data_IF_229467718989
#
_entry.id   IF_229467718989
#
_cell.length_a   1.000
_cell.length_b   1.000
_cell.length_c   1.000
_cell.angle_alpha   90.00
_cell.angle_beta   90.00
_cell.angle_gamma   90.00
#
_symmetry.space_group_name_H-M   'P 1'
#
loop_
_entity.id
_entity.type
_entity.pdbx_description
1 polymer ?
#
# COMPACT_ATOMS: atom_id res chain seq x y z
N UNK A 1 16.41 -1.76 -31.48
CA UNK A 1 15.87 -0.22 -30.91
C UNK A 1 15.00 -0.89 -29.18
N UNK A 2 16.00 -0.71 -28.22
CA UNK A 2 15.34 -0.71 -27.21
C UNK A 2 14.73 -1.48 -26.02
N UNK A 3 15.84 -2.59 -25.49
CA UNK A 3 16.59 -1.85 -24.00
C UNK A 3 15.90 -1.09 -23.55
N UNK A 4 15.26 -1.78 -22.20
CA UNK A 4 14.45 -1.07 -21.51
C UNK A 4 13.31 -1.85 -20.57
N UNK A 5 12.63 -2.44 -20.74
CA UNK A 5 11.51 -3.12 -19.65
C UNK A 5 12.00 -4.37 -19.60
N UNK A 6 13.41 -4.52 -18.75
CA UNK A 6 13.53 -5.39 -17.57
C UNK A 6 12.61 -4.48 -16.26
N UNK A 7 11.23 -6.07 -16.09
CA UNK A 7 11.99 -6.62 -14.92
C UNK A 7 13.19 -5.85 -13.65
N UNK A 8 11.95 -5.08 -13.25
CA UNK A 8 11.85 -5.32 -11.89
C UNK A 8 11.29 -6.11 -11.51
N UNK A 9 11.89 -7.27 -11.09
CA UNK A 9 11.03 -8.26 -11.12
C UNK A 9 9.66 -8.50 -10.20
N UNK A 10 8.42 -8.90 -10.19
CA UNK A 10 7.33 -9.05 -9.01
C UNK A 10 7.82 -9.70 -7.85
N UNK A 11 9.05 -10.06 -7.83
CA UNK A 11 9.95 -10.78 -6.54
C UNK A 11 10.22 -9.59 -5.91
N UNK A 12 10.43 -8.44 -6.52
CA UNK A 12 10.95 -7.39 -5.54
C UNK A 12 10.47 -7.04 -5.24
N UNK A 13 8.95 -6.39 -5.85
CA UNK A 13 7.20 -5.86 -4.92
C UNK A 13 6.86 -6.94 -3.79
N UNK A 14 6.98 -7.75 -3.85
CA UNK A 14 6.98 -8.87 -2.55
C UNK A 14 7.59 -8.29 -1.45
N UNK A 15 9.15 -8.46 -1.59
CA UNK A 15 10.52 -8.79 -0.81
C UNK A 15 10.19 -6.97 -0.36
N UNK A 16 10.11 -6.23 -1.09
CA UNK A 16 9.23 -4.82 -1.16
C UNK A 16 8.28 -4.49 0.21
N UNK A 17 7.25 -4.70 0.29
CA UNK A 17 6.05 -5.37 0.45
C UNK A 17 6.21 -5.50 2.39
N UNK A 18 7.13 -7.01 2.18
CA UNK A 18 7.80 -7.91 3.43
C UNK A 18 8.55 -7.00 4.05
N UNK A 19 9.30 -6.24 4.03
CA UNK A 19 10.18 -5.13 4.35
C UNK A 19 8.99 -4.21 4.97
N UNK A 20 8.60 -3.56 3.88
CA UNK A 20 7.23 -2.53 4.57
C UNK A 20 6.66 -2.74 5.99
N UNK A 21 6.10 -3.90 5.55
CA UNK A 21 5.30 -4.52 6.41
C UNK A 21 6.12 -4.57 8.02
N UNK A 22 7.23 -5.25 7.82
CA UNK A 22 8.19 -5.59 8.78
C UNK A 22 8.28 -3.79 9.76
N UNK A 23 9.20 -3.32 8.92
CA UNK A 23 9.26 -2.09 9.19
C UNK A 23 8.01 -0.99 9.77
N UNK A 24 6.73 -0.93 9.65
CA UNK A 24 5.69 -0.54 10.18
C UNK A 24 5.57 -1.47 11.35
N UNK A 25 5.58 -2.34 11.83
CA UNK A 25 5.61 -3.18 13.06
C UNK A 25 6.56 -2.83 14.21
N UNK A 26 7.78 -2.33 13.75
CA UNK A 26 9.17 -1.81 14.17
C UNK A 26 8.64 -0.08 14.60
N UNK A 27 7.44 0.06 13.96
CA UNK A 27 6.80 1.78 14.08
C UNK A 27 7.85 2.48 13.62
N UNK A 28 8.60 1.82 12.83
CA UNK A 28 9.28 2.83 11.55
C UNK A 28 8.55 3.68 10.62
N UNK A 29 7.80 4.41 11.03
CA UNK A 29 6.35 3.61 9.91
C UNK A 29 6.65 4.67 8.28
N UNK A 30 7.70 6.35 8.42
CA UNK A 30 8.30 6.55 7.56
C UNK A 30 8.98 5.68 6.35
N UNK A 31 9.42 4.93 7.19
CA UNK A 31 10.37 3.79 6.16
C UNK A 31 9.46 2.54 5.29
N UNK A 32 8.56 2.08 6.50
CA UNK A 32 7.76 1.46 5.77
C UNK A 32 7.13 2.10 4.74
N UNK A 33 6.46 3.01 4.62
CA UNK A 33 5.75 3.84 3.46
C UNK A 33 6.86 3.63 2.27
N UNK A 34 7.93 4.25 2.46
CA UNK A 34 9.25 4.27 0.91
C UNK A 34 9.03 3.09 0.35
N UNK A 35 9.36 1.72 1.69
CA UNK A 35 8.83 0.59 0.77
C UNK A 35 7.75 0.19 0.18
N UNK A 36 6.48 0.44 0.73
CA UNK A 36 5.38 0.48 0.59
C UNK A 36 4.98 0.99 -0.92
N UNK A 37 5.46 2.21 -0.72
CA UNK A 37 5.44 3.27 -1.86
C UNK A 37 6.12 2.25 -3.35
N UNK A 38 7.17 1.74 -3.06
CA UNK A 38 8.57 1.36 -4.06
C UNK A 38 7.68 -0.19 -4.59
N UNK A 39 6.96 -0.85 -3.88
CA UNK A 39 6.36 -2.05 -4.01
C UNK A 39 4.93 -2.12 -4.59
N UNK A 40 4.23 -0.99 -4.65
CA UNK A 40 2.96 -0.71 -5.88
C UNK A 40 3.46 0.17 -6.92
N UNK A 41 4.87 0.62 -7.07
CA UNK A 41 5.33 1.41 -8.18
C UNK A 41 6.07 0.11 -9.12
N UNK A 42 6.75 -1.07 -8.59
CA UNK A 42 7.22 -1.99 -8.96
C UNK A 42 6.01 -3.25 -9.64
N UNK A 43 4.84 -2.93 -8.50
CA UNK A 43 3.76 -4.15 -8.95
C UNK A 43 2.49 -3.71 -8.88
N UNK A 44 1.95 -2.73 -9.24
CA UNK A 44 0.46 -2.03 -9.14
C UNK A 44 -0.32 -3.14 -9.04
N UNK A 45 -0.25 -3.75 -9.53
CA UNK A 45 -1.35 -5.29 -9.44
C UNK A 45 -1.27 -5.79 -7.99
N UNK A 46 -0.33 -5.22 -6.48
CA UNK A 46 -0.32 -6.05 -5.79
C UNK A 46 -1.19 -5.40 -4.51
N UNK A 47 -2.29 -6.22 -4.57
CA UNK A 47 -2.97 -5.71 -3.16
C UNK A 47 -2.90 -5.74 -2.28
N UNK A 48 -1.91 -6.46 -1.59
CA UNK A 48 -1.20 -6.62 0.23
C UNK A 48 -0.25 -5.17 0.03
N UNK A 49 0.47 -4.50 -0.97
CA UNK A 49 1.26 -3.41 -0.54
C UNK A 49 0.53 -2.33 -1.21
N UNK A 50 -0.77 -2.63 -1.69
CA UNK A 50 -1.30 -0.77 -1.51
C UNK A 50 -2.31 -0.89 -0.20
N UNK A 51 -2.71 -2.02 -0.04
CA UNK A 51 -3.75 -1.67 1.77
C UNK A 51 -2.58 -1.21 2.53
N UNK A 52 -1.55 -1.97 2.74
CA UNK A 52 -0.31 -1.65 3.60
C UNK A 52 0.15 -0.14 3.62
N UNK A 53 0.31 -0.07 2.16
CA UNK A 53 0.68 1.62 2.18
C UNK A 53 -0.51 2.60 3.15
N UNK A 54 -1.77 2.20 2.72
CA UNK A 54 -2.78 2.98 3.16
C UNK A 54 -2.44 2.58 4.45
N UNK A 55 -2.15 1.85 4.95
CA UNK A 55 -1.75 1.37 6.66
C UNK A 55 -1.25 2.37 7.67
N UNK A 56 0.61 2.35 6.16
CA UNK A 56 1.31 3.14 7.18
C UNK A 56 1.22 4.33 6.82
N UNK A 57 0.11 5.05 5.69
CA UNK A 57 -0.37 5.95 6.08
C UNK A 57 -1.33 6.87 6.93
N UNK A 58 -1.97 6.04 7.96
CA UNK A 58 -2.86 6.04 8.40
C UNK A 58 -1.92 6.50 9.71
N UNK A 59 -1.22 5.30 10.08
CA UNK A 59 -0.08 5.26 11.40
C UNK A 59 0.58 6.83 11.08
N UNK A 60 0.90 7.32 10.35
CA UNK A 60 1.84 9.00 9.92
C UNK A 60 1.23 9.57 10.38
N UNK A 61 -0.67 9.58 10.28
CA UNK A 61 -1.59 10.76 10.60
C UNK A 61 -1.92 11.81 9.63
N UNK A 62 -1.30 10.93 8.26
CA UNK A 62 -1.84 11.60 6.93
C UNK A 62 -2.53 10.87 6.34
N UNK A 63 -4.19 11.43 6.92
CA UNK A 63 -5.32 10.60 7.24
C UNK A 63 -6.06 11.15 5.62
N UNK A 64 -5.68 12.45 5.09
CA UNK A 64 -6.22 12.32 3.22
C UNK A 64 -5.45 11.47 2.52
N UNK A 65 -4.50 11.18 2.53
CA UNK A 65 -3.52 10.42 1.94
C UNK A 65 -3.64 9.40 1.92
N UNK A 66 -4.06 8.85 3.23
CA UNK A 66 -4.60 7.30 4.03
C UNK A 66 -6.33 7.22 2.98
N UNK A 67 -7.24 7.89 2.94
CA UNK A 67 -8.23 7.98 2.52
C UNK A 67 -8.33 7.76 1.06
N UNK A 68 -7.81 9.00 0.20
CA UNK A 68 -7.43 8.28 -0.82
C UNK A 68 -6.76 7.20 -1.50
N UNK A 69 -5.50 6.63 -0.74
CA UNK A 69 -5.12 5.15 -1.02
C UNK A 69 -5.90 4.06 -0.64
N UNK A 70 -7.01 3.90 0.13
CA UNK A 70 -8.09 3.03 0.39
C UNK A 70 -9.27 3.20 -0.68
N UNK A 71 -9.63 4.34 -1.72
CA UNK A 71 -10.15 4.23 -2.43
C UNK A 71 -9.55 3.68 -3.58
N UNK A 72 -8.34 4.37 -3.99
CA UNK A 72 -7.70 3.67 -4.85
C UNK A 72 -7.65 1.54 -5.06
N UNK A 73 -7.47 1.37 -3.62
CA UNK A 73 -6.90 0.17 -3.05
C UNK A 73 -8.93 -0.64 -3.60
N UNK A 74 -9.49 0.00 -2.82
CA UNK A 74 -11.03 -0.44 -2.92
C UNK A 74 -11.87 -0.34 -4.67
N UNK A 75 -11.18 0.25 -5.10
CA UNK A 75 -11.30 0.29 -6.96
C UNK A 75 -10.58 -0.53 -7.71
N UNK A 76 -9.56 -0.80 -7.20
CA UNK A 76 -8.70 -1.89 -7.91
C UNK A 76 -8.44 -3.39 -8.03
N UNK A 77 -8.96 -3.30 -6.41
CA UNK A 77 -9.03 -4.91 -5.84
C UNK A 77 -10.33 -4.81 -5.18
N UNK A 78 -12.12 -5.05 -6.05
CA UNK A 78 -12.88 -4.98 -5.65
C UNK A 78 -13.61 -6.21 -4.67
N UNK A 79 -12.49 -7.42 -5.03
CA UNK A 79 -12.54 -8.87 -4.51
C UNK A 79 -11.62 -9.06 -3.73
N UNK A 80 -10.89 -8.13 -3.23
CA UNK A 80 -9.61 -8.81 -2.64
C UNK A 80 -10.10 -9.13 -0.91
N UNK A 81 -10.03 -9.82 -0.17
CA UNK A 81 -10.25 -10.09 1.61
C UNK A 81 -9.97 -9.16 2.08
N UNK A 82 -9.09 -7.89 1.91
CA UNK A 82 -9.55 -6.85 2.71
C UNK A 82 -10.05 -5.54 2.52
N UNK A 83 -10.85 -5.51 1.44
CA UNK A 83 -11.82 -4.86 1.31
C UNK A 83 -12.78 -4.12 2.06
N UNK A 84 -13.70 -5.32 2.77
CA UNK A 84 -14.62 -4.69 3.95
C UNK A 84 -13.94 -4.18 4.46
N UNK A 85 -12.73 -4.83 5.05
CA UNK A 85 -11.76 -4.07 6.24
C UNK A 85 -11.52 -2.42 5.70
N UNK A 86 -10.74 -2.32 4.27
CA UNK A 86 -10.66 -0.84 4.20
C UNK A 86 -11.99 -0.06 4.35
N UNK A 87 -13.05 -0.50 3.62
CA UNK A 87 -14.23 0.13 3.96
C UNK A 87 -14.63 0.76 5.08
N UNK A 88 -14.98 -0.32 5.81
CA UNK A 88 -14.45 0.13 7.43
C UNK A 88 -13.75 1.33 7.55
N UNK A 89 -12.63 1.64 7.70
CA UNK A 89 -11.91 2.51 7.96
C UNK A 89 -11.78 3.49 7.37
N UNK A 90 -11.96 3.32 5.28
CA UNK A 90 -12.64 4.57 4.71
C UNK A 90 -13.69 5.56 5.54
N UNK A 91 -14.46 5.21 5.99
CA UNK A 91 -15.41 5.58 7.13
C UNK A 91 -15.59 5.87 7.84
N UNK A 92 -14.72 5.56 8.90
CA UNK A 92 -13.84 6.34 9.98
C UNK A 92 -12.98 6.85 9.99
N UNK A 93 -12.57 7.27 8.84
CA UNK A 93 -11.69 8.67 8.37
C UNK A 93 -12.68 9.76 7.97
N UNK A 94 -13.75 9.55 7.63
CA UNK A 94 -14.36 9.90 7.21
C UNK A 94 -15.71 10.93 8.13
N UNK A 95 -15.32 9.85 9.49
CA UNK A 95 -16.30 10.24 10.37
C UNK A 95 -15.96 11.63 11.07
N UNK A 96 -16.81 12.32 11.02
CA UNK A 96 -16.91 13.93 11.55
C UNK A 96 -16.44 13.84 12.91
#
# INVERSE_FOLDING_TARGET
HLESAARLRPADAEARYRLGALLRDLGKREAALAELDEAVRVDRTHPRAAYERALALHDLGRYADAEKALEDFLFAFPADPFTDVARRMLEELRAP
#
